data_IF_568425727786
#
_entry.id   IF_568425727786
#
_cell.length_a   1.000
_cell.length_b   1.000
_cell.length_c   1.000
_cell.angle_alpha   90.00
_cell.angle_beta   90.00
_cell.angle_gamma   90.00
#
_symmetry.space_group_name_H-M   'P 1'
#
loop_
_entity.id
_entity.type
_entity.pdbx_description
1 polymer ?
#
# COMPACT_ATOMS: atom_id res chain seq x y z
N UNK A 1 109.04 -37.68 -42.69
CA UNK A 1 108.27 -36.41 -42.93
C UNK A 1 106.46 -36.90 -43.09
N UNK A 2 106.66 -37.61 -44.52
CA UNK A 2 105.02 -37.73 -44.72
C UNK A 2 104.37 -38.55 -43.88
N UNK A 3 104.42 -39.66 -42.90
CA UNK A 3 103.64 -40.45 -41.98
C UNK A 3 103.28 -39.23 -41.13
N UNK A 4 103.17 -38.37 -40.54
CA UNK A 4 103.29 -37.21 -39.98
C UNK A 4 101.98 -36.57 -40.57
N UNK A 5 101.91 -36.27 -41.16
CA UNK A 5 100.97 -35.28 -42.09
C UNK A 5 99.83 -35.78 -42.35
N UNK A 6 99.92 -37.15 -42.75
CA UNK A 6 98.28 -37.96 -42.48
C UNK A 6 97.90 -38.41 -41.53
N UNK A 7 98.56 -38.02 -40.57
CA UNK A 7 98.29 -38.15 -39.01
C UNK A 7 97.62 -36.79 -38.75
N UNK A 8 97.97 -36.47 -38.90
CA UNK A 8 97.25 -34.66 -38.75
C UNK A 8 96.30 -34.20 -39.53
N UNK A 9 96.10 -34.75 -40.93
CA UNK A 9 94.92 -34.14 -41.55
C UNK A 9 93.79 -35.36 -41.05
N UNK A 10 94.01 -36.39 -40.68
CA UNK A 10 93.22 -36.84 -39.98
C UNK A 10 92.16 -36.77 -39.00
N UNK A 11 93.15 -36.19 -38.07
CA UNK A 11 92.73 -35.56 -36.35
C UNK A 11 91.74 -34.26 -36.80
N UNK A 12 92.38 -33.55 -37.69
CA UNK A 12 91.72 -32.10 -38.40
C UNK A 12 90.23 -32.47 -38.78
N UNK A 13 90.19 -34.10 -39.62
CA UNK A 13 89.25 -34.29 -40.39
C UNK A 13 88.16 -34.98 -39.46
N UNK A 14 88.31 -35.33 -37.88
CA UNK A 14 87.47 -36.07 -36.64
C UNK A 14 87.18 -34.73 -36.26
N UNK A 15 88.06 -33.80 -35.79
CA UNK A 15 87.59 -32.98 -35.10
C UNK A 15 86.40 -31.86 -35.59
N UNK A 16 86.78 -31.62 -37.18
CA UNK A 16 85.69 -31.09 -37.90
C UNK A 16 84.23 -31.84 -38.28
N UNK A 17 84.36 -33.21 -38.55
CA UNK A 17 83.21 -33.93 -37.78
C UNK A 17 82.65 -33.84 -36.63
N UNK A 18 83.35 -34.19 -35.63
CA UNK A 18 82.40 -33.87 -34.65
C UNK A 18 81.50 -32.27 -33.87
N UNK A 19 82.71 -31.34 -34.52
CA UNK A 19 82.40 -29.72 -34.48
C UNK A 19 80.94 -29.77 -35.60
N UNK A 20 81.39 -30.13 -36.63
CA UNK A 20 79.45 -30.35 -37.46
C UNK A 20 78.42 -31.16 -36.40
N UNK A 21 79.14 -31.97 -36.20
CA UNK A 21 77.73 -32.94 -35.44
C UNK A 21 77.25 -32.16 -33.61
N UNK A 22 77.93 -31.71 -33.05
CA UNK A 22 77.81 -30.69 -32.51
C UNK A 22 76.76 -29.37 -32.60
N UNK A 23 77.18 -28.72 -33.71
CA UNK A 23 76.38 -27.46 -34.44
C UNK A 23 74.95 -28.26 -34.89
N UNK A 24 75.14 -28.83 -35.68
CA UNK A 24 73.83 -29.71 -35.98
C UNK A 24 73.06 -30.29 -34.63
N UNK A 25 73.28 -30.89 -33.70
CA UNK A 25 72.33 -31.09 -32.60
C UNK A 25 72.37 -29.72 -32.00
N UNK A 26 72.73 -28.86 -31.44
CA UNK A 26 73.19 -27.45 -31.19
C UNK A 26 71.58 -26.68 -32.04
N UNK A 27 71.15 -26.89 -32.93
CA UNK A 27 70.43 -26.55 -34.26
C UNK A 27 69.30 -26.88 -34.25
N UNK A 28 69.30 -28.61 -33.65
CA UNK A 28 68.02 -29.71 -33.34
C UNK A 28 67.12 -29.18 -32.34
N UNK A 29 68.19 -29.02 -31.27
CA UNK A 29 67.83 -28.37 -30.10
C UNK A 29 66.80 -27.31 -29.92
N UNK A 30 67.21 -26.72 -30.38
CA UNK A 30 66.81 -24.95 -30.75
C UNK A 30 65.29 -24.73 -31.29
N UNK A 31 64.92 -26.14 -32.11
CA UNK A 31 64.04 -26.02 -33.14
C UNK A 31 63.09 -26.49 -32.33
N UNK A 32 63.63 -27.37 -31.89
CA UNK A 32 62.76 -28.16 -30.68
C UNK A 32 61.77 -27.43 -29.73
N UNK A 33 63.15 -27.20 -29.15
CA UNK A 33 62.51 -25.77 -27.71
C UNK A 33 61.39 -24.97 -28.74
N UNK A 34 61.74 -24.65 -29.86
CA UNK A 34 60.67 -23.35 -30.55
C UNK A 34 59.37 -23.97 -30.74
N UNK A 35 59.84 -25.12 -31.32
CA UNK A 35 58.35 -26.44 -31.77
C UNK A 35 57.65 -25.75 -30.38
N UNK A 36 58.22 -26.61 -29.25
CA UNK A 36 57.40 -26.84 -28.20
C UNK A 36 57.07 -25.24 -27.42
N UNK A 37 57.43 -24.70 -27.33
CA UNK A 37 56.78 -23.07 -27.31
C UNK A 37 56.18 -22.87 -27.85
N UNK A 38 56.31 -23.15 -29.38
CA UNK A 38 54.72 -22.49 -30.19
C UNK A 38 53.65 -23.31 -29.95
N UNK A 39 53.88 -24.09 -29.76
CA UNK A 39 52.72 -25.92 -29.18
C UNK A 39 51.94 -24.91 -27.75
N UNK A 40 52.62 -24.25 -26.95
CA UNK A 40 52.17 -23.99 -25.68
C UNK A 40 51.83 -22.62 -26.14
N UNK A 41 52.25 -22.03 -26.54
CA UNK A 41 51.41 -20.60 -27.26
C UNK A 41 49.90 -20.73 -27.92
N UNK A 42 49.78 -21.44 -28.68
CA UNK A 42 48.57 -22.11 -29.65
C UNK A 42 47.77 -22.64 -28.84
N UNK A 43 48.30 -23.43 -27.36
CA UNK A 43 47.02 -24.24 -26.73
C UNK A 43 46.51 -22.85 -25.69
N UNK A 44 47.20 -22.07 -25.28
CA UNK A 44 47.18 -20.73 -24.46
C UNK A 44 45.82 -19.91 -25.47
N UNK A 45 46.26 -19.83 -26.84
CA UNK A 45 45.26 -18.98 -27.23
C UNK A 45 44.01 -19.55 -27.57
N UNK A 46 43.91 -20.72 -27.59
CA UNK A 46 42.93 -21.52 -28.28
C UNK A 46 41.80 -21.29 -26.36
N UNK A 47 42.85 -21.50 -25.44
CA UNK A 47 41.90 -21.58 -24.06
C UNK A 47 41.30 -20.18 -24.24
N UNK A 48 41.89 -18.94 -24.20
CA UNK A 48 41.50 -17.55 -24.68
C UNK A 48 40.26 -17.11 -25.50
N UNK A 49 40.75 -18.12 -26.42
CA UNK A 49 39.25 -17.62 -27.41
C UNK A 49 38.04 -18.30 -26.95
N UNK A 50 38.14 -19.50 -26.66
CA UNK A 50 37.23 -20.09 -25.29
C UNK A 50 36.58 -19.42 -24.65
N UNK A 51 37.53 -18.38 -23.65
CA UNK A 51 36.80 -17.85 -22.38
C UNK A 51 36.35 -16.90 -23.40
N UNK A 52 36.67 -15.94 -23.62
CA UNK A 52 36.32 -14.57 -24.75
C UNK A 52 34.83 -14.80 -25.42
N UNK A 53 34.44 -16.47 -26.39
CA UNK A 53 33.08 -16.48 -26.90
C UNK A 53 32.51 -17.01 -25.75
N UNK A 54 32.57 -17.61 -24.42
CA UNK A 54 31.44 -18.15 -23.71
C UNK A 54 31.43 -15.97 -23.08
N UNK A 55 32.47 -15.52 -22.46
CA UNK A 55 32.08 -14.32 -22.18
C UNK A 55 31.07 -13.02 -23.39
N UNK A 56 31.22 -13.64 -24.02
CA UNK A 56 30.70 -12.81 -25.06
C UNK A 56 29.09 -13.16 -25.20
N UNK A 57 29.03 -14.25 -25.24
CA UNK A 57 27.58 -14.64 -25.19
C UNK A 57 26.54 -14.83 -23.49
N UNK A 58 27.67 -14.70 -22.44
CA UNK A 58 27.14 -13.84 -21.12
C UNK A 58 26.59 -12.61 -21.33
N UNK A 59 26.95 -11.75 -22.39
CA UNK A 59 27.13 -10.27 -22.52
C UNK A 59 25.78 -10.44 -23.64
N UNK A 60 25.77 -11.00 -24.30
CA UNK A 60 24.22 -10.94 -25.05
C UNK A 60 22.87 -11.43 -24.50
N UNK A 61 23.10 -12.38 -23.34
CA UNK A 61 21.83 -12.71 -23.25
C UNK A 61 21.56 -11.97 -22.17
N UNK A 62 22.64 -11.14 -21.37
CA UNK A 62 22.22 -10.12 -19.97
C UNK A 62 22.20 -8.77 -20.87
N UNK A 63 22.54 -8.44 -21.78
CA UNK A 63 21.84 -7.22 -23.28
C UNK A 63 20.57 -7.42 -23.69
N UNK A 64 20.02 -8.84 -23.43
CA UNK A 64 18.44 -9.08 -24.19
C UNK A 64 17.66 -9.24 -22.50
N UNK A 65 18.22 -9.44 -21.22
CA UNK A 65 17.32 -9.41 -20.17
C UNK A 65 16.64 -7.78 -20.02
N UNK A 66 18.12 -6.75 -19.95
CA UNK A 66 18.21 -5.81 -19.69
C UNK A 66 17.02 -4.61 -20.81
N UNK A 67 17.20 -5.37 -21.97
CA UNK A 67 16.13 -4.69 -22.67
C UNK A 67 14.99 -5.01 -22.54
N UNK A 68 14.63 -5.80 -21.35
CA UNK A 68 13.40 -6.90 -21.91
C UNK A 68 12.81 -5.84 -20.55
N UNK A 69 13.65 -6.01 -19.92
CA UNK A 69 13.30 -5.05 -18.13
C UNK A 69 13.04 -3.71 -18.55
N UNK A 70 13.44 -2.80 -19.48
CA UNK A 70 13.74 -1.55 -19.56
C UNK A 70 12.06 -1.60 -20.45
N UNK A 71 11.27 -2.06 -21.13
CA UNK A 71 10.43 -2.49 -21.63
C UNK A 71 9.07 -2.87 -20.60
N UNK A 72 9.43 -3.36 -19.93
CA UNK A 72 8.32 -3.49 -18.54
C UNK A 72 8.06 -2.30 -17.76
N UNK A 73 9.20 -1.17 -17.27
CA UNK A 73 9.43 -0.61 -17.05
C UNK A 73 8.60 0.75 -17.84
N UNK A 74 9.00 0.76 -18.57
CA UNK A 74 8.17 1.75 -19.40
C UNK A 74 6.57 1.72 -19.25
N UNK A 75 6.09 0.36 -19.84
CA UNK A 75 5.09 -0.30 -19.60
C UNK A 75 4.21 0.32 -17.73
N UNK A 76 4.97 0.04 -16.95
CA UNK A 76 4.73 0.53 -15.55
C UNK A 76 4.58 2.01 -15.61
N UNK A 77 5.53 2.84 -15.78
CA UNK A 77 5.33 3.60 -15.93
C UNK A 77 3.90 4.46 -16.37
N UNK A 78 3.36 4.31 -17.91
CA UNK A 78 2.48 4.43 -18.21
C UNK A 78 1.28 4.10 -17.46
N UNK A 79 1.15 2.76 -17.54
CA UNK A 79 -0.28 2.25 -16.36
C UNK A 79 -0.19 3.33 -15.06
N UNK A 80 0.63 3.16 -14.32
CA UNK A 80 0.88 4.47 -12.96
C UNK A 80 0.46 5.57 -13.44
N UNK A 81 0.86 6.36 -14.47
CA UNK A 81 0.43 7.81 -15.13
C UNK A 81 -1.01 7.66 -14.97
N UNK A 82 -1.71 6.76 -15.78
CA UNK A 82 -3.14 6.58 -15.86
C UNK A 82 -3.67 6.09 -14.68
N UNK A 83 -3.49 5.55 -14.04
CA UNK A 83 -3.73 4.72 -12.32
C UNK A 83 -4.26 6.61 -11.49
N UNK A 84 -2.75 7.40 -11.61
CA UNK A 84 -3.26 8.32 -10.70
C UNK A 84 -4.34 9.63 -11.64
N UNK A 85 -4.15 9.10 -12.83
CA UNK A 85 -5.43 10.38 -13.68
C UNK A 85 -6.33 9.83 -12.59
N UNK A 86 -6.85 8.57 -12.89
CA UNK A 86 -8.11 7.87 -12.11
C UNK A 86 -8.27 8.59 -10.65
N UNK A 87 -7.51 8.18 -10.33
CA UNK A 87 -7.83 8.95 -8.87
C UNK A 87 -8.02 9.73 -8.51
N UNK A 88 -7.16 10.91 -9.58
CA UNK A 88 -7.25 12.29 -9.60
C UNK A 88 -9.36 12.77 -9.78
N UNK A 89 -9.43 12.09 -10.69
CA UNK A 89 -11.00 12.36 -11.15
C UNK A 89 -11.72 11.49 -9.84
N UNK A 90 -11.71 10.41 -8.88
CA UNK A 90 -12.26 10.00 -8.73
C UNK A 90 -12.21 10.82 -6.62
N UNK A 91 -11.28 11.35 -6.50
CA UNK A 91 -10.75 12.52 -5.26
C UNK A 91 -11.98 13.33 -5.91
N UNK A 92 -12.24 14.28 -6.83
CA UNK A 92 -12.77 14.90 -7.32
C UNK A 92 -14.59 14.66 -7.30
N UNK A 93 -14.77 13.69 -7.58
CA UNK A 93 -16.17 13.42 -7.40
C UNK A 93 -16.54 12.84 -6.14
N UNK A 94 -15.79 12.21 -5.20
CA UNK A 94 -15.99 12.11 -3.51
C UNK A 94 -15.70 13.54 -3.03
N UNK A 95 -15.29 14.20 -3.03
CA UNK A 95 -15.08 15.88 -2.47
C UNK A 95 -16.95 16.41 -3.25
N UNK A 96 -16.67 16.39 -4.09
CA UNK A 96 -18.34 16.76 -4.67
C UNK A 96 -19.99 16.50 -3.38
N UNK A 97 -19.64 14.84 -3.97
CA UNK A 97 -20.24 14.25 -2.97
C UNK A 97 -20.88 14.31 -1.72
N UNK A 98 -19.20 14.57 -1.14
CA UNK A 98 -18.89 15.59 0.16
C UNK A 98 -20.20 16.16 0.47
N UNK A 99 -19.83 17.20 -0.17
CA UNK A 99 -20.09 18.75 -0.68
C UNK A 99 -22.28 18.75 -0.39
N UNK A 100 -22.61 17.78 -1.47
CA UNK A 100 -23.78 17.33 -1.75
C UNK A 100 -24.28 16.82 -0.69
N UNK A 101 -23.56 15.70 0.21
CA UNK A 101 -24.71 15.50 1.34
C UNK A 101 -24.45 16.28 2.69
N UNK A 102 -23.74 17.34 2.40
CA UNK A 102 -23.38 17.92 3.77
C UNK A 102 -24.51 19.59 3.52
N UNK A 103 -25.17 19.35 2.55
CA UNK A 103 -25.80 20.56 1.63
C UNK A 103 -27.73 19.95 1.93
N UNK A 104 -27.49 19.04 1.53
CA UNK A 104 -28.91 17.75 1.94
C UNK A 104 -28.83 17.59 3.85
N UNK A 105 -28.10 17.43 4.27
CA UNK A 105 -28.52 17.29 6.02
C UNK A 105 -28.54 18.67 6.32
N UNK A 106 -28.46 19.84 5.95
CA UNK A 106 -28.90 21.26 6.14
C UNK A 106 -30.25 21.49 5.79
N UNK A 107 -30.47 20.93 4.26
CA UNK A 107 -32.01 21.18 4.19
C UNK A 107 -32.67 20.32 4.64
N UNK A 108 -32.72 19.02 5.27
CA UNK A 108 -33.81 18.54 5.65
C UNK A 108 -33.59 18.30 7.33
N UNK A 109 -32.65 19.89 7.86
CA UNK A 109 -32.26 19.96 9.22
C UNK A 109 -31.77 19.03 10.06
N UNK A 110 -31.08 17.97 9.95
CA UNK A 110 -30.95 16.76 10.03
C UNK A 110 -29.56 17.35 11.05
N UNK A 111 -28.68 18.19 10.65
CA UNK A 111 -28.29 18.96 11.42
C UNK A 111 -28.27 19.14 12.65
N UNK A 112 -29.23 20.17 13.18
CA UNK A 112 -30.61 21.20 13.84
C UNK A 112 -31.61 19.90 14.67
N UNK A 113 -32.11 18.65 14.76
CA UNK A 113 -32.93 18.14 14.44
C UNK A 113 -31.82 16.38 15.60
N UNK A 114 -30.68 16.46 15.52
CA UNK A 114 -30.21 16.00 17.13
C UNK A 114 -30.96 16.93 17.99
N UNK A 115 -32.39 16.85 18.26
CA UNK A 115 -32.98 16.83 19.28
C UNK A 115 -32.79 15.64 20.29
N UNK A 116 -32.52 16.63 21.44
CA UNK A 116 -32.87 15.10 23.00
C UNK A 116 -34.47 15.47 22.94
N UNK A 117 -35.05 14.49 23.15
CA UNK A 117 -36.11 14.25 23.08
C UNK A 117 -36.98 15.09 24.38
N UNK A 118 -37.98 16.14 23.83
CA UNK A 118 -38.40 16.67 24.89
C UNK A 118 -40.33 16.22 24.96
N UNK A 119 -40.49 15.67 26.09
CA UNK A 119 -41.57 15.40 26.37
C UNK A 119 -41.95 14.92 27.88
N UNK A 120 -42.86 15.44 28.32
CA UNK A 120 -43.54 15.51 29.86
C UNK A 120 -44.74 14.91 30.18
N UNK A 121 -44.63 13.75 31.71
CA UNK A 121 -46.12 13.53 31.94
C UNK A 121 -46.35 13.81 33.25
N UNK A 122 -47.39 14.82 33.21
CA UNK A 122 -47.76 15.08 35.01
C UNK A 122 -48.65 14.79 35.40
N UNK A 123 -49.16 14.79 36.45
CA UNK A 123 -50.97 14.19 37.50
C UNK A 123 -50.85 15.16 38.56
N UNK A 124 -52.14 15.06 38.77
CA UNK A 124 -52.25 15.50 40.19
C UNK A 124 -53.04 14.21 41.06
N UNK A 125 -52.67 13.63 42.17
CA UNK A 125 -52.54 12.68 42.70
C UNK A 125 -53.90 12.75 44.17
N UNK A 126 -54.22 13.90 44.09
CA UNK A 126 -55.00 14.23 45.21
C UNK A 126 -56.47 14.48 44.46
N UNK A 127 -57.50 14.35 45.33
CA UNK A 127 -59.10 14.99 44.86
C UNK A 127 -58.53 16.43 44.92
N UNK A 128 -59.22 17.06 43.88
CA UNK A 128 -60.20 18.41 43.43
C UNK A 128 -61.57 18.63 43.31
N UNK A 129 -62.16 19.41 44.46
CA UNK A 129 -62.95 19.57 44.47
C UNK A 129 -63.50 21.38 44.44
N UNK A 130 -62.39 22.55 44.04
CA UNK A 130 -62.70 23.63 44.01
C UNK A 130 -62.79 23.99 42.17
N UNK A 131 -64.37 24.81 42.15
CA UNK A 131 -64.65 25.01 41.26
C UNK A 131 -63.90 26.51 40.46
N UNK A 132 -64.26 26.70 39.39
CA UNK A 132 -63.37 27.85 38.40
C UNK A 132 -61.42 28.26 39.18
N UNK A 133 -61.15 27.30 39.79
CA UNK A 133 -59.70 27.20 39.62
C UNK A 133 -59.04 26.22 39.21
N UNK A 134 -58.20 26.54 38.80
CA UNK A 134 -57.22 25.85 37.81
C UNK A 134 -56.52 24.58 38.69
N UNK A 135 -56.64 22.97 37.41
CA UNK A 135 -56.25 22.10 38.42
C UNK A 135 -54.75 22.57 38.61
N UNK A 136 -54.35 22.37 39.54
CA UNK A 136 -52.39 21.87 39.56
C UNK A 136 -51.85 20.59 39.88
N UNK A 137 -50.95 20.23 39.00
CA UNK A 137 -49.68 19.10 39.38
C UNK A 137 -49.06 19.32 40.06
N UNK A 138 -49.18 17.58 40.13
CA UNK A 138 -48.51 17.56 41.62
C UNK A 138 -47.26 16.53 41.41
N UNK A 139 -47.14 15.64 40.83
CA UNK A 139 -46.26 14.79 40.01
C UNK A 139 -46.04 15.02 38.42
N UNK A 140 -44.74 14.66 38.39
CA UNK A 140 -43.96 14.49 37.09
C UNK A 140 -43.51 13.29 37.21
N UNK A 141 -44.01 12.39 36.61
CA UNK A 141 -43.68 11.02 35.79
C UNK A 141 -42.53 10.97 34.99
N UNK A 142 -42.45 11.95 33.87
CA UNK A 142 -41.47 12.29 33.06
C UNK A 142 -41.75 14.12 32.56
N UNK A 143 -40.45 14.31 32.81
CA UNK A 143 -39.72 15.73 32.25
C UNK A 143 -38.78 15.77 31.57
N UNK A 144 -38.57 15.08 30.21
CA UNK A 144 -37.49 14.95 29.50
C UNK A 144 -37.12 16.69 29.09
N UNK A 145 -35.98 16.95 28.86
CA UNK A 145 -35.82 18.60 28.57
C UNK A 145 -36.36 19.64 29.51
N UNK A 146 -36.80 18.67 31.13
CA UNK A 146 -37.15 20.67 32.01
C UNK A 146 -37.76 20.94 31.60
N UNK A 147 -38.98 21.12 30.71
CA UNK A 147 -39.77 21.54 29.67
C UNK A 147 -41.02 22.25 30.88
N UNK A 148 -41.65 21.10 31.90
CA UNK A 148 -42.88 21.48 32.41
C UNK A 148 -42.07 21.81 33.77
N UNK A 149 -42.63 22.77 34.26
CA UNK A 149 -42.77 23.81 35.73
C UNK A 149 -43.50 23.35 36.57
N UNK A 150 -43.66 22.12 37.60
CA UNK A 150 -44.83 22.00 38.56
C UNK A 150 -45.48 23.01 39.39
N UNK A 151 -45.12 23.23 39.89
CA UNK A 151 -45.22 25.25 40.89
C UNK A 151 -46.27 25.82 40.00
N UNK A 152 -45.87 26.21 39.10
CA UNK A 152 -46.54 26.79 37.88
C UNK A 152 -47.38 26.16 37.02
N UNK A 153 -46.95 24.94 37.05
CA UNK A 153 -48.31 24.42 35.52
C UNK A 153 -47.70 24.49 34.69
N UNK A 154 -46.70 25.72 34.17
CA UNK A 154 -45.97 26.12 32.78
C UNK A 154 -45.40 25.35 31.34
N UNK A 155 -45.84 24.65 31.02
CA UNK A 155 -45.30 24.20 29.85
C UNK A 155 -44.32 25.11 29.18
N UNK A 156 -42.91 25.43 28.92
CA UNK A 156 -42.06 25.97 27.96
C UNK A 156 -42.05 25.85 26.79
N UNK A 157 -42.41 25.62 25.51
CA UNK A 157 -41.78 24.96 24.49
C UNK A 157 -40.24 25.80 23.80
N UNK A 158 -39.42 24.67 23.88
CA UNK A 158 -37.98 24.56 23.63
C UNK A 158 -38.01 25.57 22.37
N UNK A 159 -38.36 24.85 21.27
CA UNK A 159 -38.32 25.45 20.23
C UNK A 159 -39.65 25.84 19.19
N UNK A 160 -39.60 26.43 18.00
CA UNK A 160 -40.73 26.61 17.37
C UNK A 160 -41.54 25.33 17.07
N UNK A 161 -42.14 25.19 16.83
CA UNK A 161 -43.02 24.19 16.32
C UNK A 161 -44.54 23.49 16.89
N UNK A 162 -45.15 22.69 16.83
CA UNK A 162 -46.37 22.22 16.69
C UNK A 162 -45.95 20.91 17.87
N UNK A 163 -46.97 21.32 18.94
CA UNK A 163 -46.76 20.64 20.23
C UNK A 163 -48.50 19.93 20.41
N UNK A 164 -48.46 18.89 20.89
CA UNK A 164 -49.49 18.14 21.13
C UNK A 164 -49.52 17.84 22.71
N UNK A 165 -50.99 18.11 23.07
CA UNK A 165 -51.61 17.70 24.67
C UNK A 165 -52.75 16.88 24.30
N UNK A 166 -52.54 16.12 25.95
CA UNK A 166 -53.77 15.32 26.03
C UNK A 166 -53.50 15.15 27.34
N UNK A 167 -54.82 15.04 27.36
CA UNK A 167 -55.84 15.47 29.03
C UNK A 167 -56.47 13.62 29.31
N UNK A 168 -56.49 13.36 30.69
CA UNK A 168 -57.50 12.55 30.98
C UNK A 168 -57.74 12.74 32.47
N UNK A 169 -59.33 12.72 32.76
CA UNK A 169 -59.80 12.39 34.51
C UNK A 169 -60.43 11.37 34.76
N UNK A 170 -60.09 11.27 36.35
CA UNK A 170 -60.90 10.36 36.51
C UNK A 170 -61.85 10.55 37.15
N UNK A 171 -62.84 10.55 37.55
CA UNK A 171 -64.08 11.14 37.99
C UNK A 171 -64.55 9.91 39.16
N UNK A 172 -64.00 10.49 40.98
CA UNK A 172 -64.53 9.55 41.55
C UNK A 172 -66.07 9.53 42.22
N UNK A 173 -66.57 8.59 41.93
CA UNK A 173 -68.12 8.65 42.37
C UNK A 173 -68.59 8.13 43.68
N UNK A 174 -69.01 9.08 44.63
CA UNK A 174 -69.51 8.25 45.72
C UNK A 174 -70.91 7.91 45.70
N UNK A 175 -71.26 6.66 45.80
CA UNK A 175 -72.35 6.26 46.05
C UNK A 175 -72.90 6.30 47.19
N UNK A 176 -73.66 7.33 47.04
CA UNK A 176 -74.96 7.34 48.44
C UNK A 176 -75.98 6.11 48.57
N UNK A 177 -75.91 5.66 49.10
CA UNK A 177 -77.04 4.77 49.85
C UNK A 177 -78.08 5.67 50.21
N UNK A 178 -79.16 6.26 50.13
CA UNK A 178 -80.07 6.36 50.51
C UNK A 178 -81.04 5.57 50.66
N UNK A 179 -81.01 4.59 51.77
CA UNK A 179 -82.11 3.55 51.83
C UNK A 179 -83.65 4.55 52.66
N UNK A 180 -84.51 4.64 51.81
CA UNK A 180 -86.09 4.65 51.61
C UNK A 180 -86.45 3.93 52.75
N UNK A 181 -86.65 3.48 54.33
CA UNK A 181 -88.11 3.06 54.44
C UNK A 181 -88.42 4.22 55.30
#
# INVERSE_FOLDING_TARGET
METKLAKDVNDIREENKKYFAATSQMFADKIKVTEENLAVALKSLEITRNELTQSKGVIEKLSAELNASLSHMETTTYNLKSITTELSSTNAVVADLTTQLNDLQKRIGYADIKLAPVHFYVQRNSSFDKTKTPIPFELARVNEGNVMDLPSGIFTAPRKGTYFFSFTGMQSSQLQHQLFI
#
